data_IF_656828710613
#
_entry.id   IF_656828710613
#
_cell.length_a   1.000
_cell.length_b   1.000
_cell.length_c   1.000
_cell.angle_alpha   90.00
_cell.angle_beta   90.00
_cell.angle_gamma   90.00
#
_symmetry.space_group_name_H-M   'P 1'
#
loop_
_entity.id
_entity.type
_entity.pdbx_description
1 polymer ?
#
# COMPACT_ATOMS: atom_id res chain seq x y z
N UNK A 1 25.87 17.68 -13.06
CA UNK A 1 26.04 15.96 -13.52
C UNK A 1 26.31 15.38 -11.61
N UNK A 2 26.07 16.18 -10.66
CA UNK A 2 26.51 15.80 -9.57
C UNK A 2 25.30 15.20 -8.70
N UNK A 3 23.99 16.40 -9.19
CA UNK A 3 22.70 15.75 -7.78
C UNK A 3 22.16 14.36 -8.56
N UNK A 4 22.62 13.85 -9.58
CA UNK A 4 21.85 12.13 -9.91
C UNK A 4 22.35 11.32 -9.25
N UNK A 5 23.98 11.56 -8.51
CA UNK A 5 24.68 10.33 -8.10
C UNK A 5 23.97 10.76 -6.41
N UNK A 6 23.97 11.52 -5.72
CA UNK A 6 23.12 11.98 -4.29
C UNK A 6 21.68 11.26 -4.21
N UNK A 7 20.96 11.87 -5.44
CA UNK A 7 19.40 11.00 -4.79
C UNK A 7 19.96 9.78 -5.41
N UNK A 8 20.24 9.13 -6.20
CA UNK A 8 20.07 7.46 -6.23
C UNK A 8 21.02 7.07 -5.18
N UNK A 9 21.57 7.48 -4.68
CA UNK A 9 22.37 6.76 -3.56
C UNK A 9 21.46 6.97 -2.32
N UNK A 10 20.89 7.91 -1.78
CA UNK A 10 19.60 8.18 -0.90
C UNK A 10 18.82 7.16 -1.38
N UNK A 11 17.82 7.12 -2.47
CA UNK A 11 16.93 6.15 -3.15
C UNK A 11 17.15 4.50 -2.89
N UNK A 12 18.41 4.25 -3.01
CA UNK A 12 19.35 3.23 -3.04
C UNK A 12 18.93 2.77 -0.86
N UNK A 13 19.53 3.49 -0.33
CA UNK A 13 19.59 3.88 0.80
C UNK A 13 18.81 3.45 1.77
N UNK A 14 17.26 4.31 1.20
CA UNK A 14 15.89 4.11 1.37
C UNK A 14 15.29 2.70 1.23
N UNK A 15 15.20 2.26 -0.19
CA UNK A 15 14.41 1.52 -0.28
C UNK A 15 15.52 -0.06 -1.11
N UNK A 16 16.82 -0.11 -1.26
CA UNK A 16 17.10 -1.12 -1.22
C UNK A 16 17.02 -1.58 -2.90
N UNK A 17 16.96 -2.66 -2.58
CA UNK A 17 17.25 -3.59 -4.20
C UNK A 17 15.74 -3.88 -4.54
N UNK A 18 14.78 -3.58 -3.60
CA UNK A 18 13.19 -3.45 -4.20
C UNK A 18 12.55 -2.81 -5.47
N UNK A 19 13.53 -2.44 -6.10
CA UNK A 19 13.30 -1.41 -7.79
C UNK A 19 11.84 -2.19 -8.60
N UNK A 20 11.68 -3.28 -8.96
CA UNK A 20 10.65 -3.83 -9.92
C UNK A 20 9.77 -3.88 -8.77
N UNK A 21 9.67 -3.80 -7.41
CA UNK A 21 8.26 -4.22 -6.49
C UNK A 21 7.66 -2.92 -6.60
N UNK A 22 8.60 -1.78 -5.90
CA UNK A 22 8.54 -0.38 -5.42
C UNK A 22 8.02 0.28 -7.13
N UNK A 23 8.43 0.16 -8.09
CA UNK A 23 8.27 0.88 -9.29
C UNK A 23 6.63 0.39 -8.97
N UNK A 24 6.38 -1.13 -9.30
CA UNK A 24 5.04 -1.39 -9.45
C UNK A 24 3.93 -0.76 -8.11
N UNK A 25 4.22 -0.38 -6.76
CA UNK A 25 3.78 0.13 -6.33
C UNK A 25 3.63 1.79 -6.61
N UNK A 26 4.49 2.22 -7.33
CA UNK A 26 4.27 3.81 -7.77
C UNK A 26 3.40 3.90 -8.85
N UNK A 27 3.42 2.65 -10.01
CA UNK A 27 1.79 2.40 -10.87
C UNK A 27 0.50 2.49 -9.75
N UNK A 28 0.66 1.36 -9.03
CA UNK A 28 -1.32 1.54 -8.37
C UNK A 28 -1.29 2.42 -7.80
N UNK A 29 -0.15 3.32 -6.87
CA UNK A 29 -0.51 4.63 -6.63
C UNK A 29 -1.00 5.43 -7.16
N UNK A 30 -0.38 5.58 -8.41
CA UNK A 30 -1.01 6.63 -9.76
C UNK A 30 -2.37 6.23 -10.52
N UNK A 31 -2.22 5.01 -10.14
CA UNK A 31 -3.58 4.36 -11.20
C UNK A 31 -4.93 5.07 -10.05
N UNK A 32 -4.74 4.88 -8.66
CA UNK A 32 -5.28 4.63 -7.66
C UNK A 32 -6.00 6.34 -7.46
N UNK A 33 -5.22 7.09 -7.58
CA UNK A 33 -5.07 8.59 -7.47
C UNK A 33 -5.43 8.95 -8.79
N UNK A 34 -5.66 8.75 -10.15
CA UNK A 34 -5.97 9.08 -11.28
C UNK A 34 -7.85 8.28 -11.42
N UNK A 35 -8.24 7.03 -10.72
CA UNK A 35 -9.23 6.68 -10.65
C UNK A 35 -9.99 7.57 -9.52
N UNK A 36 -9.55 7.80 -8.77
CA UNK A 36 -10.20 8.32 -7.32
C UNK A 36 -10.73 9.86 -7.75
N UNK A 37 -9.61 10.26 -8.52
CA UNK A 37 -9.86 12.18 -9.07
C UNK A 37 -10.83 11.84 -9.87
N UNK A 38 -10.98 11.09 -10.81
CA UNK A 38 -12.04 11.14 -11.60
C UNK A 38 -13.68 10.26 -11.24
N UNK A 39 -13.60 9.89 -10.58
CA UNK A 39 -14.45 9.27 -9.72
C UNK A 39 -14.91 10.64 -9.18
N UNK A 40 -14.23 11.01 -8.40
CA UNK A 40 -14.69 12.15 -7.01
C UNK A 40 -15.27 13.26 -8.13
N UNK A 41 -14.67 13.66 -9.49
CA UNK A 41 -15.11 14.63 -10.35
C UNK A 41 -16.33 13.98 -11.47
N UNK A 42 -16.84 13.40 -11.50
CA UNK A 42 -17.91 12.55 -12.23
C UNK A 42 -19.26 12.56 -11.42
N UNK A 43 -18.86 12.20 -9.95
CA UNK A 43 -19.68 12.16 -8.80
C UNK A 43 -19.94 13.55 -8.04
N UNK A 44 -19.32 14.48 -8.55
CA UNK A 44 -19.68 15.54 -8.12
C UNK A 44 -19.21 16.21 -6.47
N UNK A 45 -18.16 14.70 -5.84
CA UNK A 45 -18.02 14.56 -4.39
C UNK A 45 -16.14 15.47 -4.52
N UNK A 46 -15.87 16.29 -5.65
CA UNK A 46 -14.25 16.66 -5.64
C UNK A 46 -14.41 17.75 -4.66
N UNK A 47 -13.24 17.46 -4.06
CA UNK A 47 -13.01 18.58 -2.53
C UNK A 47 -11.14 18.57 -2.89
N UNK A 48 -10.55 19.67 -3.37
CA UNK A 48 -8.90 19.56 -2.75
C UNK A 48 -8.43 19.62 -1.82
N UNK A 49 -9.35 19.63 -0.34
CA UNK A 49 -8.87 19.15 1.27
C UNK A 49 -8.90 17.61 0.77
N UNK A 50 -9.87 16.81 0.12
CA UNK A 50 -9.84 15.13 0.45
C UNK A 50 -8.35 15.17 -0.10
N UNK A 51 -8.41 15.63 -1.35
CA UNK A 51 -7.69 15.26 -2.59
C UNK A 51 -6.23 15.33 -1.65
N UNK A 52 -5.78 16.00 -1.31
CA UNK A 52 -4.57 16.55 -0.61
C UNK A 52 -4.43 15.53 0.65
N UNK A 53 -5.14 15.10 1.48
CA UNK A 53 -5.18 14.27 2.31
C UNK A 53 -4.97 13.10 1.60
N UNK A 54 -5.79 12.62 0.60
CA UNK A 54 -5.01 11.17 -0.12
C UNK A 54 -3.86 11.55 -0.43
N UNK A 55 -3.07 12.05 -1.08
CA UNK A 55 -1.69 12.44 -1.18
C UNK A 55 -0.88 12.09 -0.45
N UNK A 56 -1.32 12.49 0.69
CA UNK A 56 -0.44 12.95 2.12
C UNK A 56 -0.24 11.10 2.83
N UNK A 57 -1.82 10.57 2.74
CA UNK A 57 -1.49 9.34 3.01
C UNK A 57 -0.80 8.33 2.42
N UNK A 58 -0.52 8.61 0.55
CA UNK A 58 0.25 7.85 0.20
C UNK A 58 1.71 8.05 0.05
N UNK A 59 2.12 9.62 0.44
CA UNK A 59 3.66 9.64 0.89
C UNK A 59 4.02 8.96 1.87
N UNK A 60 2.96 8.54 3.01
CA UNK A 60 3.34 8.07 4.27
C UNK A 60 3.38 6.29 3.90
N UNK A 61 2.59 5.93 3.05
CA UNK A 61 3.01 4.49 2.92
C UNK A 61 4.14 4.80 2.28
N UNK A 62 5.35 5.23 1.42
CA UNK A 62 6.07 5.06 0.67
C UNK A 62 7.19 5.28 1.96
N UNK A 63 7.00 6.00 3.32
CA UNK A 63 7.81 6.39 4.07
C UNK A 63 7.53 5.00 5.03
N UNK A 64 6.29 4.16 5.48
CA UNK A 64 6.17 3.04 6.03
C UNK A 64 7.03 1.88 5.61
N UNK A 65 7.18 1.94 3.60
CA UNK A 65 7.97 0.95 3.39
C UNK A 65 9.73 0.88 3.30
N UNK A 66 9.92 2.55 3.58
CA UNK A 66 11.58 2.43 3.81
C UNK A 66 11.91 2.05 5.07
N UNK A 67 10.81 2.16 6.20
CA UNK A 67 11.21 1.81 7.39
C UNK A 67 11.07 0.51 7.20
N UNK A 68 10.26 -0.36 7.11
CA UNK A 68 10.74 -1.54 6.45
C UNK A 68 11.42 -2.16 5.86
N UNK A 69 12.48 -1.48 4.77
CA UNK A 69 13.65 -1.69 4.36
C UNK A 69 14.45 -1.43 5.46
N UNK A 70 14.78 -0.57 6.16
CA UNK A 70 15.88 -0.43 7.47
C UNK A 70 15.40 -1.39 8.72
N UNK A 71 14.51 -2.09 9.03
CA UNK A 71 13.88 -3.16 9.80
C UNK A 71 14.71 -4.18 8.83
N UNK A 72 14.65 -4.73 7.74
CA UNK A 72 15.41 -5.64 7.10
C UNK A 72 16.41 -5.51 7.27
N UNK A 73 17.34 -4.44 7.00
CA UNK A 73 18.74 -4.54 7.03
C UNK A 73 18.88 -4.52 8.54
N UNK A 74 18.50 -4.22 9.46
CA UNK A 74 18.62 -4.23 10.65
C UNK A 74 18.38 -5.60 11.64
N UNK A 75 17.49 -6.09 10.63
CA UNK A 75 17.40 -7.53 11.31
C UNK A 75 18.20 -8.96 10.72
N UNK A 76 19.04 -8.31 9.78
CA UNK A 76 20.02 -9.06 8.64
C UNK A 76 20.78 -10.45 9.07
N UNK A 77 20.86 -10.03 10.28
CA UNK A 77 21.74 -10.85 11.10
C UNK A 77 21.09 -11.90 11.65
N UNK A 78 20.39 -11.91 12.17
CA UNK A 78 18.86 -12.47 13.15
C UNK A 78 17.80 -13.30 12.19
N UNK A 79 17.23 -12.91 10.94
CA UNK A 79 16.76 -13.48 9.74
C UNK A 79 17.65 -13.65 8.35
N UNK A 80 17.18 -14.61 8.08
CA UNK A 80 17.97 -15.20 6.97
C UNK A 80 17.13 -14.50 5.57
N UNK A 81 16.38 -13.76 5.55
CA UNK A 81 15.54 -13.17 4.50
C UNK A 81 15.31 -12.14 4.89
N UNK A 82 15.31 -10.90 3.80
CA UNK A 82 14.96 -9.93 3.67
C UNK A 82 13.53 -9.78 3.13
N UNK A 83 12.39 -10.31 3.93
CA UNK A 83 10.97 -10.29 3.34
C UNK A 83 9.78 -8.66 3.99
N UNK A 84 10.40 -8.26 5.35
CA UNK A 84 9.39 -7.26 5.71
C UNK A 84 9.01 -6.33 5.09
N UNK A 85 10.08 -5.80 4.26
CA UNK A 85 9.69 -4.76 2.67
C UNK A 85 8.75 -5.33 1.81
N UNK A 86 9.15 -6.30 1.34
CA UNK A 86 8.50 -6.69 0.09
C UNK A 86 6.84 -7.14 0.47
N UNK A 87 7.25 -7.67 1.84
CA UNK A 87 5.46 -8.19 2.19
C UNK A 87 4.39 -6.64 2.86
N UNK A 88 5.63 -5.88 3.16
CA UNK A 88 4.72 -4.34 3.32
C UNK A 88 4.54 -3.80 2.08
N UNK A 89 5.45 -3.49 0.32
CA UNK A 89 4.84 -3.50 -0.15
C UNK A 89 3.85 -4.32 -1.51
N UNK A 90 3.52 -5.54 -0.86
CA UNK A 90 2.51 -6.22 -1.60
C UNK A 90 0.90 -6.19 -0.84
N UNK A 91 1.20 -5.54 0.41
CA UNK A 91 0.02 -5.37 1.25
C UNK A 91 -0.52 -3.67 0.61
N UNK A 92 0.57 -2.77 0.66
CA UNK A 92 -0.03 -1.98 -0.09
C UNK A 92 -0.33 -1.64 -1.36
N UNK A 93 0.26 -2.36 -2.40
CA UNK A 93 -0.01 -2.99 -3.56
C UNK A 93 -1.79 -3.35 -3.78
N UNK A 94 -2.02 -4.59 -2.69
CA UNK A 94 -3.15 -5.00 -2.82
C UNK A 94 -4.44 -4.06 -2.40
N UNK A 95 -4.11 -3.04 -1.15
CA UNK A 95 -5.02 -1.90 -0.53
C UNK A 95 -4.91 -0.85 -2.05
N UNK A 96 -4.32 -0.46 -2.90
CA UNK A 96 -4.45 0.40 -3.89
C UNK A 96 -5.53 -0.14 -5.03
N UNK A 97 -5.09 -1.40 -5.32
CA UNK A 97 -5.67 -2.40 -6.32
C UNK A 97 -7.39 -1.81 -5.42
N UNK A 98 -7.54 -2.74 -4.64
CA UNK A 98 -8.96 -2.61 -4.06
C UNK A 98 -9.49 -0.92 -4.17
N UNK A 99 -8.50 -0.04 -3.83
CA UNK A 99 -9.17 1.59 -4.00
C UNK A 99 -9.21 1.56 -5.71
N UNK A 100 -8.43 1.46 -6.20
CA UNK A 100 -8.48 1.32 -7.66
C UNK A 100 -10.54 0.57 -8.37
N UNK A 101 -10.68 -0.76 -7.94
CA UNK A 101 -12.07 -1.58 -8.26
C UNK A 101 -12.90 -0.69 -7.87
N UNK A 102 -13.00 0.06 -6.64
CA UNK A 102 -14.01 0.98 -5.98
C UNK A 102 -14.31 2.46 -6.85
N UNK A 103 -13.21 2.93 -6.95
CA UNK A 103 -13.05 3.88 -8.02
C UNK A 103 -13.82 3.39 -9.38
N UNK A 104 -13.96 2.51 -10.03
CA UNK A 104 -14.24 2.40 -11.45
C UNK A 104 -15.45 2.12 -10.99
N UNK A 105 -16.14 1.28 -9.97
CA UNK A 105 -17.29 1.10 -8.97
C UNK A 105 -18.26 2.39 -8.92
N UNK A 106 -17.77 3.47 -8.44
CA UNK A 106 -18.06 4.35 -8.07
C UNK A 106 -18.51 5.35 -9.61
N UNK A 107 -17.46 5.04 -10.59
CA UNK A 107 -17.89 5.73 -12.29
C UNK A 107 -18.85 4.46 -12.90
N UNK A 108 -19.78 3.75 -12.30
CA UNK A 108 -20.53 2.77 -13.01
C UNK A 108 -19.90 1.69 -13.85
N UNK A 109 -18.47 1.59 -13.88
CA UNK A 109 -17.76 0.62 -14.48
C UNK A 109 -17.71 -0.67 -13.86
N UNK A 110 -18.08 -1.69 -14.03
CA UNK A 110 -18.44 -2.75 -13.40
C UNK A 110 -17.15 -3.59 -14.40
N UNK A 111 -16.05 -3.38 -14.50
CA UNK A 111 -14.78 -3.82 -15.19
C UNK A 111 -14.30 -5.06 -14.93
N UNK A 112 -14.06 -4.89 -13.48
CA UNK A 112 -13.87 -6.15 -12.65
C UNK A 112 -14.46 -7.47 -13.00
N UNK A 113 -13.96 -8.91 -13.09
CA UNK A 113 -15.10 -9.81 -13.00
C UNK A 113 -15.05 -10.33 -11.90
N UNK A 114 -16.99 -10.82 -11.54
CA UNK A 114 -16.57 -11.38 -10.60
C UNK A 114 -16.12 -12.15 -9.62
N UNK A 115 -15.92 -12.63 -9.89
CA UNK A 115 -14.77 -13.86 -9.55
C UNK A 115 -13.24 -13.15 -8.79
N UNK A 116 -13.02 -12.29 -9.46
CA UNK A 116 -11.94 -11.26 -8.76
C UNK A 116 -12.27 -10.48 -7.88
N UNK A 117 -13.46 -10.27 -8.15
CA UNK A 117 -14.13 -9.61 -7.05
C UNK A 117 -14.36 -10.36 -5.24
N UNK A 118 -15.00 -11.22 -5.61
CA UNK A 118 -14.85 -12.52 -4.76
C UNK A 118 -13.70 -12.84 -4.19
N UNK A 119 -12.54 -12.65 -4.72
CA UNK A 119 -11.49 -13.09 -4.27
C UNK A 119 -11.04 -12.48 -3.36
N UNK A 120 -11.15 -10.98 -3.61
CA UNK A 120 -10.88 -9.30 -2.89
C UNK A 120 -11.72 -9.87 -1.56
N UNK A 121 -12.90 -9.93 -1.61
CA UNK A 121 -13.80 -9.91 -0.40
C UNK A 121 -13.43 -10.72 0.51
N UNK A 122 -13.30 -12.22 -0.17
CA UNK A 122 -12.54 -13.23 0.82
C UNK A 122 -11.37 -12.87 1.67
N UNK A 123 -10.58 -12.26 0.99
CA UNK A 123 -9.33 -11.87 1.06
C UNK A 123 -9.57 -11.01 2.54
N UNK A 124 -9.68 -9.52 2.23
CA UNK A 124 -10.27 -9.01 3.18
C UNK A 124 -11.29 -9.73 4.26
N UNK A 125 -11.87 -10.40 4.35
CA UNK A 125 -12.89 -11.21 4.70
C UNK A 125 -11.83 -11.76 6.21
N UNK A 126 -10.66 -12.70 5.58
CA UNK A 126 -9.82 -13.18 6.53
C UNK A 126 -8.92 -12.79 6.79
N UNK A 127 -8.69 -11.50 6.32
CA UNK A 127 -7.75 -10.49 7.41
C UNK A 127 -8.16 -9.83 8.36
N UNK A 128 -9.09 -9.51 8.32
CA UNK A 128 -10.23 -8.75 9.23
C UNK A 128 -10.37 -10.34 10.34
N UNK A 129 -10.79 -11.26 10.07
CA UNK A 129 -10.66 -12.34 11.30
C UNK A 129 -9.19 -12.44 11.77
N UNK A 130 -8.00 -12.41 11.00
CA UNK A 130 -6.97 -12.34 11.88
C UNK A 130 -6.75 -11.59 12.80
N UNK A 131 -7.11 -10.43 12.14
CA UNK A 131 -6.79 -8.95 13.28
C UNK A 131 -7.83 -9.20 14.72
N UNK A 132 -8.63 -9.43 14.27
CA UNK A 132 -9.60 -9.63 15.36
C UNK A 132 -8.64 -10.84 16.88
N UNK A 133 -9.16 -11.88 15.91
CA UNK A 133 -8.18 -12.84 16.37
C UNK A 133 -7.12 -12.28 17.22
N UNK A 134 -5.53 -11.56 16.56
CA UNK A 134 -4.37 -11.28 16.91
C UNK A 134 -4.93 -9.64 18.02
N UNK A 135 -5.89 -9.53 18.08
CA UNK A 135 -6.26 -8.05 19.11
C UNK A 135 -6.79 -9.07 20.27
N UNK A 136 -7.56 -9.86 20.00
CA UNK A 136 -8.31 -10.78 21.36
C UNK A 136 -7.50 -11.48 22.20
N UNK A 137 -6.06 -11.73 21.67
CA UNK A 137 -5.06 -12.87 22.30
C UNK A 137 -4.57 -12.00 22.94
N UNK A 138 -4.00 -10.52 22.46
CA UNK A 138 -3.37 -9.47 22.99
C UNK A 138 -3.77 -9.18 24.41
N UNK A 139 -5.33 -8.73 24.11
CA UNK A 139 -5.83 -8.30 25.28
C UNK A 139 -5.98 -9.55 26.37
N UNK A 140 -5.71 -10.79 26.03
CA UNK A 140 -5.74 -12.41 27.55
C UNK A 140 -4.84 -12.09 27.58
N UNK A 141 -3.25 -11.65 27.03
CA UNK A 141 -2.40 -11.59 27.61
C UNK A 141 -1.76 -10.30 28.63
N UNK A 142 -2.50 -9.33 28.43
CA UNK A 142 -1.97 -8.23 29.50
C UNK A 142 -3.56 -7.78 29.98
N UNK A 143 -4.58 -8.63 30.54
CA UNK A 143 -5.52 -8.77 31.67
C UNK A 143 -4.94 -10.04 32.72
N UNK A 144 -3.57 -10.35 32.95
CA UNK A 144 -2.95 -11.07 34.12
C UNK A 144 -1.98 -10.53 34.48
#
# INVERSE_FOLDING_TARGET
MVLGGSMGGVFSFLYGDAGPLLLWLVVFVILDFLTGTLAAVLTGTWTSKRNAFGVLKKMLAFCIVALAHGLDVAFCELLPFQIIESITICAYMAGEFGSIIENLDKMGLRVVPPVVRKLIDALNAKLDKTVDKVAESDIKETGK
#
